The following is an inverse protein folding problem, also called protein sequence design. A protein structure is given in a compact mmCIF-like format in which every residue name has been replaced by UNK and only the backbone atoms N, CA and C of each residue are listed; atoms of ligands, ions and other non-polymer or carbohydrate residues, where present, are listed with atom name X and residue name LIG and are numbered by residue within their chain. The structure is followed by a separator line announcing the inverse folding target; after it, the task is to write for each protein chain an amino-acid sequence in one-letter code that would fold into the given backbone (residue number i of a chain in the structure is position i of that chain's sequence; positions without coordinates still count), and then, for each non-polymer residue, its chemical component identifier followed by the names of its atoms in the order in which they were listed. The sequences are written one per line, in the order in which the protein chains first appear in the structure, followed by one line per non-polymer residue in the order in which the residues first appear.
data_IF_735214624774
#
_entry.id   IF_735214624774
#
_cell.length_a   1.000
_cell.length_b   1.000
_cell.length_c   1.000
_cell.angle_alpha   90.00
_cell.angle_beta   90.00
_cell.angle_gamma   90.00
#
_symmetry.space_group_name_H-M   'P 1'
#
loop_
_entity.id
_entity.type
_entity.pdbx_description
1 polymer ?
#
# COMPACT_ATOMS: atom_id res chain seq x y z
N UNK A 1 -8.42 13.70 11.49
CA UNK A 1 -9.58 13.39 10.73
C UNK A 1 -8.63 12.29 9.14
N UNK A 2 -8.98 11.50 8.94
CA UNK A 2 -8.38 10.60 7.53
C UNK A 2 -9.03 11.43 6.41
N UNK A 3 -7.85 12.02 5.17
CA UNK A 3 -8.32 12.28 4.15
C UNK A 3 -8.89 11.22 3.02
N UNK A 4 -8.34 10.22 3.12
CA UNK A 4 -8.92 8.83 2.40
C UNK A 4 -10.48 8.55 3.85
N UNK A 5 -11.45 8.84 3.01
CA UNK A 5 -12.76 8.87 3.75
C UNK A 5 -13.18 7.42 3.53
N UNK A 6 -13.77 6.67 4.36
CA UNK A 6 -14.15 5.43 5.04
C UNK A 6 -15.04 4.66 4.08
N UNK A 7 -16.35 5.71 3.50
CA UNK A 7 -17.28 5.21 2.41
C UNK A 7 -16.55 5.16 1.33
N UNK A 8 -15.34 6.18 0.96
CA UNK A 8 -14.78 5.91 -0.31
C UNK A 8 -13.86 4.83 -0.97
N UNK A 9 -13.65 3.91 0.18
CA UNK A 9 -12.23 2.94 0.14
C UNK A 9 -12.94 1.31 -0.51
N UNK A 10 -14.47 1.13 -0.64
CA UNK A 10 -15.47 0.10 -1.34
C UNK A 10 -14.69 -1.09 -0.01
N UNK A 11 -15.68 -2.12 -0.58
CA UNK A 11 -15.63 -3.24 -0.27
C UNK A 11 -13.73 -3.55 0.57
N UNK A 12 -12.86 -3.97 -0.12
CA UNK A 12 -11.60 -4.54 -0.06
C UNK A 12 -10.69 -3.46 0.31
N UNK A 13 -11.32 -1.97 0.43
CA UNK A 13 -10.35 -1.03 0.83
C UNK A 13 -10.63 -0.96 2.40
N UNK A 14 -11.70 -0.79 2.68
CA UNK A 14 -12.30 -1.20 4.48
C UNK A 14 -12.21 -2.39 4.67
N UNK A 15 -12.20 -3.54 4.42
CA UNK A 15 -11.47 -5.28 5.03
C UNK A 15 -10.31 -4.77 5.39
N UNK A 16 -9.14 -4.39 4.27
CA UNK A 16 -7.87 -3.85 4.57
C UNK A 16 -7.54 -3.18 5.78
N UNK A 17 -8.17 -1.95 6.00
CA UNK A 17 -7.72 -1.11 6.89
C UNK A 17 -8.38 -1.63 8.29
N UNK A 18 -9.73 -2.62 8.20
CA UNK A 18 -10.09 -2.96 9.31
C UNK A 18 -9.91 -3.83 10.07
N UNK A 19 -8.95 -4.68 9.31
CA UNK A 19 -9.03 -6.33 9.75
C UNK A 19 -7.48 -6.52 9.98
N UNK A 20 -6.79 -5.31 10.32
CA UNK A 20 -4.87 -5.47 11.00
C UNK A 20 -4.65 -6.03 12.17
N UNK A 21 -3.92 -6.57 12.51
CA UNK A 21 -3.83 -6.88 13.96
C UNK A 21 -3.18 -5.69 14.58
N UNK A 22 -3.28 -5.58 16.07
CA UNK A 22 -3.40 -4.49 16.67
C UNK A 22 -2.31 -4.33 17.59
N UNK A 23 -1.25 -3.36 17.89
CA UNK A 23 0.19 -3.88 19.04
C UNK A 23 -0.09 -4.41 20.19
N UNK A 24 -1.61 -4.58 20.80
CA UNK A 24 -1.68 -5.96 21.78
C UNK A 24 -1.48 -6.99 21.36
N UNK A 25 -2.01 -7.12 20.50
CA UNK A 25 -2.29 -8.93 19.84
C UNK A 25 -0.52 -9.34 18.83
N UNK A 26 -0.01 -7.84 18.57
CA UNK A 26 1.32 -8.22 17.80
C UNK A 26 2.35 -8.84 18.96
N UNK A 27 2.12 -8.32 20.10
CA UNK A 27 2.68 -7.78 21.59
C UNK A 27 2.85 -9.26 22.46
N UNK A 28 1.05 -10.17 22.45
CA UNK A 28 0.80 -11.04 22.28
C UNK A 28 1.56 -12.23 21.79
N UNK A 29 1.67 -11.93 20.54
CA UNK A 29 2.07 -12.91 19.61
C UNK A 29 3.89 -13.42 19.26
N UNK A 30 4.54 -11.87 19.53
CA UNK A 30 5.94 -12.12 19.60
C UNK A 30 6.33 -11.61 21.32
N UNK A 31 6.09 -11.61 22.31
CA UNK A 31 6.48 -11.99 23.57
C UNK A 31 7.47 -10.58 23.70
N UNK A 32 7.05 -9.43 23.47
CA UNK A 32 7.76 -7.91 23.30
C UNK A 32 6.90 -6.56 22.86
N UNK A 33 6.96 -5.67 22.85
CA UNK A 33 6.08 -4.06 22.94
C UNK A 33 6.06 -4.64 21.61
N UNK A 34 4.73 -3.90 20.64
CA UNK A 34 5.23 -3.82 19.33
C UNK A 34 4.75 -2.35 19.04
N UNK A 35 4.80 -2.14 17.99
CA UNK A 35 4.07 -1.00 17.24
C UNK A 35 2.47 -1.14 17.08
N UNK A 36 1.76 -0.35 16.76
CA UNK A 36 0.65 -0.30 16.22
C UNK A 36 0.89 -0.39 14.30
N UNK A 37 0.35 -1.27 13.29
CA UNK A 37 0.16 -1.05 12.20
C UNK A 37 0.13 -0.07 11.52
N UNK A 38 0.31 0.79 10.51
CA UNK A 38 -0.11 1.34 9.33
C UNK A 38 -0.68 0.91 8.09
N UNK A 39 -1.71 1.23 8.06
CA UNK A 39 -2.47 0.64 6.70
C UNK A 39 -2.90 1.84 6.34
N UNK A 40 -2.63 2.48 4.63
CA UNK A 40 -2.87 3.33 4.25
C UNK A 40 -3.68 2.89 2.49
N UNK A 41 -4.76 3.06 2.14
CA UNK A 41 -5.48 2.47 1.26
C UNK A 41 -6.14 3.79 0.63
N UNK A 42 -6.23 3.81 -0.79
CA UNK A 42 -7.26 4.63 -1.71
C UNK A 42 -8.19 3.72 -2.44
N UNK A 43 -9.27 3.61 -2.36
CA UNK A 43 -10.41 3.19 -3.77
C UNK A 43 -10.46 3.71 -4.37
N UNK A 44 -11.06 3.88 -5.62
CA UNK A 44 -11.56 4.28 -7.04
C UNK A 44 -12.32 5.70 -6.83
N UNK A 45 -13.26 5.19 -5.59
CA UNK A 45 -14.24 6.14 -5.15
C UNK A 45 -13.54 7.31 -4.23
N UNK A 46 -12.37 7.34 -3.64
CA UNK A 46 -11.56 8.49 -2.88
C UNK A 46 -11.21 9.91 -3.47
N UNK A 47 -10.70 9.55 -4.91
CA UNK A 47 -10.98 10.36 -6.33
C UNK A 47 -11.19 10.23 -7.32
N UNK A 48 -11.50 11.46 -8.13
CA UNK A 48 -11.49 11.11 -9.47
C UNK A 48 -10.75 10.95 -10.40
N UNK A 49 -9.55 11.07 -10.05
CA UNK A 49 -8.39 10.52 -10.75
C UNK A 49 -7.02 9.98 -9.97
N UNK A 50 -6.24 8.99 -10.95
CA UNK A 50 -5.57 9.16 -10.17
C UNK A 50 -4.16 9.76 -9.54
N UNK A 51 -4.35 10.88 -10.41
CA UNK A 51 -3.43 11.66 -9.46
C UNK A 51 -3.69 12.15 -7.84
N UNK A 52 -5.29 12.14 -7.78
CA UNK A 52 -5.83 12.16 -6.64
C UNK A 52 -6.03 11.33 -5.61
N UNK A 53 -6.10 10.69 -6.08
CA UNK A 53 -5.69 9.19 -5.52
C UNK A 53 -4.55 9.06 -4.60
N UNK A 54 -3.88 9.55 -5.63
CA UNK A 54 -2.46 9.18 -5.19
C UNK A 54 -1.61 9.98 -3.94
N UNK A 55 -2.30 11.78 -4.48
CA UNK A 55 -2.13 12.36 -3.16
C UNK A 55 -2.80 12.35 -2.10
N UNK A 56 -3.78 11.86 -2.17
CA UNK A 56 -4.72 11.60 -0.88
C UNK A 56 -3.37 10.40 0.15
N UNK A 57 -2.71 9.15 -0.84
CA UNK A 57 -2.43 8.59 -0.44
C UNK A 57 -1.00 9.06 0.27
N UNK A 58 -0.09 9.90 -0.69
CA UNK A 58 0.65 10.71 0.10
C UNK A 58 0.83 11.48 1.11
N UNK A 59 -0.29 12.24 1.22
CA UNK A 59 -0.94 12.84 2.23
C UNK A 59 -0.99 11.82 3.76
N UNK A 60 -2.07 10.93 3.21
CA UNK A 60 -2.23 9.91 4.73
C UNK A 60 -0.76 8.66 5.21
N UNK A 61 -0.10 8.81 4.13
CA UNK A 61 1.55 8.43 4.78
C UNK A 61 2.15 9.44 5.41
N UNK A 62 1.93 10.86 4.84
CA UNK A 62 2.90 11.86 6.01
C UNK A 62 1.84 11.86 7.36
N UNK A 63 1.12 11.68 7.27
CA UNK A 63 -0.06 12.23 8.53
C UNK A 63 0.14 11.26 9.59
N UNK A 64 0.12 9.62 9.55
CA UNK A 64 0.26 8.03 9.98
C UNK A 64 1.58 8.53 10.32
N UNK A 65 2.93 9.24 10.01
CA UNK A 65 4.07 8.57 9.81
C UNK A 65 4.81 7.77 9.27
N UNK A 66 4.33 6.94 8.17
CA UNK A 66 4.78 6.22 7.56
C UNK A 66 6.09 5.80 7.63
N UNK A 67 6.40 7.07 6.98
CA UNK A 67 8.22 7.02 6.59
C UNK A 67 8.87 6.93 8.07
N UNK A 68 8.37 7.12 9.13
CA UNK A 68 9.22 6.70 10.67
C UNK A 68 9.02 5.66 10.84
N UNK A 69 8.63 4.54 10.30
CA UNK A 69 8.57 2.67 9.98
C UNK A 69 9.90 2.22 9.66
N UNK A 70 9.93 1.32 10.30
CA UNK A 70 11.21 0.08 9.97
C UNK A 70 11.20 -0.67 8.47
N UNK A 71 9.88 -0.55 7.87
CA UNK A 71 9.42 -0.82 6.98
C UNK A 71 8.03 -0.04 5.96
N UNK A 72 8.21 0.42 4.92
CA UNK A 72 6.92 0.80 4.70
C UNK A 72 7.03 -0.18 3.39
N UNK A 73 5.88 -1.21 3.26
CA UNK A 73 5.36 -1.80 1.73
C UNK A 73 4.39 -1.36 0.78
N UNK A 74 4.67 -0.80 -0.40
CA UNK A 74 3.94 -0.59 -1.43
C UNK A 74 3.27 -2.57 -2.14
N UNK A 75 1.65 -2.10 -1.90
CA UNK A 75 1.38 -3.22 -2.66
C UNK A 75 0.37 -3.04 -3.73
N UNK A 76 1.24 -2.57 -5.00
CA UNK A 76 -0.18 -2.65 -6.09
C UNK A 76 -1.41 -3.94 -5.94
N UNK A 77 -2.51 -3.47 -5.93
CA UNK A 77 -3.74 -4.47 -5.56
C UNK A 77 -3.70 -5.23 -7.21
N UNK A 78 -4.66 -6.68 -6.44
CA UNK A 78 -5.47 -7.25 -7.58
C UNK A 78 -6.24 -6.18 -8.51
N UNK A 79 -6.57 -6.51 -9.65
CA UNK A 79 -8.14 -5.66 -10.29
C UNK A 79 -9.02 -4.92 -9.74
N UNK A 80 -9.89 -6.37 -8.74
CA UNK A 80 -10.75 -5.63 -7.68
C UNK A 80 -10.21 -4.55 -6.62
N UNK A 81 -8.96 -4.64 -6.52
CA UNK A 81 -8.92 -3.59 -5.17
C UNK A 81 -8.20 -5.18 -3.82
N UNK A 82 -8.40 -5.75 -3.82
CA UNK A 82 -7.92 -6.59 -3.06
C UNK A 82 -6.54 -7.05 -2.64
N UNK A 83 -6.10 -7.15 -1.60
CA UNK A 83 -5.02 -7.16 -0.50
C UNK A 83 -4.76 -8.19 0.16
N UNK A 84 -3.77 -9.25 -0.56
CA UNK A 84 -3.68 -10.67 0.48
C UNK A 84 -3.33 -10.31 2.28
N UNK A 85 -4.81 -10.72 3.18
CA UNK A 85 -4.35 -10.18 4.23
C UNK A 85 -3.41 -11.50 4.87
N UNK A 86 -3.11 -12.53 4.59
CA UNK A 86 -2.03 -13.27 5.31
C UNK A 86 -0.23 -12.66 4.92
N UNK A 87 -0.27 -11.97 3.64
CA UNK A 87 0.77 -11.62 3.51
C UNK A 87 1.05 -9.97 4.01
N UNK A 88 -0.13 -9.41 4.34
CA UNK A 88 0.02 -8.15 5.24
C UNK A 88 0.56 -8.44 6.73
N UNK A 89 -0.26 -8.86 7.32
CA UNK A 89 -0.28 -9.32 8.58
C UNK A 89 1.20 -10.46 8.68
N UNK A 90 1.70 -11.19 8.03
CA UNK A 90 2.71 -12.00 7.59
C UNK A 90 3.81 -10.75 8.31
N UNK A 91 3.88 -9.53 7.21
CA UNK A 91 5.13 -8.17 7.32
C UNK A 91 4.85 -7.69 8.58
N UNK A 92 3.76 -7.66 9.30
CA UNK A 92 3.34 -6.62 10.39
C UNK A 92 3.81 -7.70 11.44
N UNK A 93 3.32 -8.99 11.70
CA UNK A 93 4.37 -9.69 12.78
C UNK A 93 5.80 -9.85 12.69
N UNK A 94 6.15 -10.15 11.22
CA UNK A 94 7.77 -9.99 11.52
C UNK A 94 8.23 -8.89 11.59
N UNK A 95 7.99 -7.63 11.62
CA UNK A 95 8.51 -6.39 11.97
C UNK A 95 7.42 -6.07 13.32
N UNK A 96 6.81 -6.49 14.13
CA UNK A 96 6.51 -6.55 15.73
C UNK A 96 5.47 -5.14 15.02
N UNK A 97 4.97 -4.80 13.76
CA UNK A 97 4.03 -3.76 14.00
C UNK A 97 4.56 -2.47 13.21
N UNK A 98 6.30 -2.44 13.18
CA UNK A 98 6.78 -1.30 12.53
C UNK A 98 6.72 -1.26 11.58
N UNK A 99 5.81 -1.16 10.84
CA UNK A 99 5.35 -1.34 9.35
C UNK A 99 4.32 -0.20 9.17
N UNK A 100 4.42 0.49 7.51
CA UNK A 100 3.37 0.54 6.62
C UNK A 100 3.34 0.18 5.72
N UNK A 101 1.97 -0.25 5.61
CA UNK A 101 1.52 -0.59 4.04
C UNK A 101 0.71 0.31 3.69
N UNK A 102 1.09 0.60 2.00
CA UNK A 102 0.14 1.05 1.29
C UNK A 102 -0.48 1.04 -0.09
N UNK A 103 -1.90 1.00 -0.59
CA UNK A 103 -2.15 0.00 -0.98
C UNK A 103 -3.38 1.03 -1.43
N UNK A 104 -3.20 0.79 -3.65
CA UNK A 104 -4.02 1.64 -4.00
C UNK A 104 -4.92 0.93 -5.15
N UNK A 105 -6.25 0.96 -5.21
CA UNK A 105 -7.19 0.24 -6.14
C UNK A 105 -7.24 1.44 -7.47
N UNK A 106 -6.94 0.54 -8.67
CA UNK A 106 -6.89 0.99 -9.85
C UNK A 106 -8.11 0.42 -10.70
N UNK A 107 -9.00 -0.72 -10.44
CA UNK A 107 -9.75 -1.23 -11.36
C UNK A 107 -10.84 -1.50 -10.76
N UNK A 108 -12.21 -1.42 -11.05
CA UNK A 108 -13.25 -2.29 -10.75
C UNK A 108 -13.31 -4.15 -11.40
N UNK A 109 -12.79 -4.15 -12.29
CA UNK A 109 -13.33 -5.40 -13.41
C UNK A 109 -11.94 -6.56 -12.15
N UNK A 110 -12.40 -7.98 -12.26
CA UNK A 110 -11.48 -8.95 -12.44
C UNK A 110 -11.08 -9.08 -13.41
N UNK A 111 -9.77 -9.36 -13.06
CA UNK A 111 -8.29 -9.81 -13.48
C UNK A 111 -8.31 -10.28 -14.97
N UNK A 112 -9.16 -11.38 -14.72
CA UNK A 112 -9.81 -12.21 -16.41
C UNK A 112 -10.29 -11.32 -17.34
N UNK A 113 -10.97 -10.12 -16.84
CA UNK A 113 -11.89 -9.70 -17.81
C UNK A 113 -11.33 -7.92 -18.29
N UNK A 114 -9.96 -7.96 -17.62
CA UNK A 114 -9.57 -6.86 -17.71
C UNK A 114 -8.15 -7.00 -18.29
N UNK A 115 -7.67 -7.95 -18.86
CA UNK A 115 -6.34 -8.55 -18.96
C UNK A 115 -5.40 -7.51 -20.49
N UNK A 116 -6.53 -6.81 -21.10
CA UNK A 116 -6.05 -6.65 -22.47
C UNK A 116 -6.15 -4.50 -22.21
N UNK A 117 -6.43 -4.29 -21.21
CA UNK A 117 -6.88 -2.67 -20.99
C UNK A 117 -6.36 -1.86 -19.58
N UNK A 118 -6.36 -3.12 -18.70
CA UNK A 118 -6.27 -3.13 -17.64
C UNK A 118 -4.96 -2.96 -16.79
N UNK A 119 -3.46 -3.97 -18.05
CA UNK A 119 -2.77 -4.07 -17.44
C UNK A 119 -1.85 -2.79 -17.80
N UNK A 120 -2.06 -1.71 -18.89
CA UNK A 120 -1.22 -0.81 -19.10
C UNK A 120 -1.34 0.52 -17.74
N UNK A 121 -3.32 0.32 -17.55
CA UNK A 121 -3.45 1.56 -16.28
C UNK A 121 -2.56 0.94 -14.92
N UNK A 122 -2.80 -0.45 -14.48
CA UNK A 122 -2.46 -1.03 -13.31
C UNK A 122 -0.96 -0.88 -13.39
N UNK A 123 -0.13 -0.67 -14.61
CA UNK A 123 1.52 -0.32 -14.56
C UNK A 123 1.91 0.92 -14.29
N UNK A 124 0.44 2.05 -14.76
CA UNK A 124 0.76 3.27 -14.70
C UNK A 124 0.51 3.68 -13.13
N UNK A 125 -0.44 3.06 -12.95
CA UNK A 125 -1.09 3.64 -11.39
C UNK A 125 -0.24 3.17 -9.92
N UNK A 126 0.74 1.93 -10.38
CA UNK A 126 1.88 1.37 -9.79
C UNK A 126 3.01 2.16 -9.68
N UNK A 127 3.13 2.55 -10.86
CA UNK A 127 4.61 3.13 -11.48
C UNK A 127 4.64 4.55 -10.59
N UNK A 128 3.23 5.16 -10.58
CA UNK A 128 3.33 6.43 -9.95
C UNK A 128 3.14 6.71 -8.44
N UNK A 129 2.92 5.34 -7.79
CA UNK A 129 3.04 4.98 -6.22
C UNK A 129 4.45 5.02 -5.86
N UNK A 130 4.53 4.21 -6.80
CA UNK A 130 6.22 3.92 -6.61
C UNK A 130 7.22 4.62 -6.64
N UNK A 131 7.03 5.90 -7.72
CA UNK A 131 8.01 6.81 -7.93
C UNK A 131 7.72 7.66 -6.54
N UNK A 132 6.52 8.48 -6.38
CA UNK A 132 6.14 9.33 -5.59
C UNK A 132 6.80 8.89 -3.94
N UNK A 133 6.34 7.52 -3.82
CA UNK A 133 7.23 7.18 -2.61
C UNK A 133 8.76 7.32 -2.31
N UNK A 134 9.07 6.75 -3.58
CA UNK A 134 10.95 6.54 -3.64
C UNK A 134 11.25 7.72 -3.34
N UNK A 135 10.90 9.14 -4.45
CA UNK A 135 11.32 10.64 -4.51
C UNK A 135 11.02 10.98 -2.75
N UNK A 136 10.63 10.80 -2.10
CA UNK A 136 9.63 11.00 -1.27
C UNK A 136 10.84 10.82 0.08
N UNK A 137 11.56 9.52 -0.01
CA UNK A 137 12.24 8.87 0.77
C UNK A 137 13.46 9.20 0.25
N UNK A 138 13.91 9.68 -0.91
CA UNK A 138 15.14 10.27 -1.08
C UNK A 138 15.34 11.47 -0.52
N UNK A 139 14.41 12.15 -0.18
CA UNK A 139 14.44 13.44 1.25
C UNK A 139 15.28 13.10 2.28
N UNK A 140 14.98 11.87 2.64
CA UNK A 140 15.20 11.51 4.14
C UNK A 140 16.73 11.45 4.42
N UNK A 141 17.20 11.60 5.07
CA UNK A 141 18.74 11.15 5.42
C UNK A 141 18.68 9.48 5.67
N UNK A 142 19.32 9.05 5.07
CA UNK A 142 19.71 7.56 4.83
C UNK A 142 19.50 6.71 5.79
N UNK A 143 20.12 7.13 7.20
CA UNK A 143 20.20 6.32 8.45
C UNK A 143 18.58 6.64 8.98
N UNK A 144 17.47 7.35 8.11
CA UNK A 144 16.18 7.44 8.85
C UNK A 144 15.12 7.06 7.90
N UNK A 145 15.92 6.47 6.39
CA UNK A 145 14.75 5.49 5.24
C UNK A 145 14.16 4.32 6.16
N UNK A 146 13.06 4.31 5.44
CA UNK A 146 12.28 2.83 6.01
C UNK A 146 12.48 1.96 4.94
N UNK A 147 13.02 0.72 5.07
CA UNK A 147 13.18 -0.49 4.09
C UNK A 147 11.86 -0.17 3.30
N UNK A 148 12.47 -0.34 2.07
CA UNK A 148 11.40 -0.05 0.77
C UNK A 148 10.92 -1.55 0.46
N UNK A 149 9.83 -1.96 0.47
CA UNK A 149 9.39 -3.51 -0.06
C UNK A 149 8.41 -3.15 -1.10
N UNK A 150 8.19 -3.97 -1.98
CA UNK A 150 7.07 -4.28 -3.02
C UNK A 150 6.39 -5.62 -3.28
N UNK A 151 4.95 -5.74 -2.79
CA UNK A 151 4.76 -7.10 -3.05
C UNK A 151 2.98 -6.60 -4.00
N UNK A 152 2.99 -7.84 -5.22
CA UNK A 152 2.10 -7.32 -5.74
C UNK A 152 1.81 -8.97 -6.06
N UNK A 153 0.28 -9.75 -6.20
CA UNK A 153 -0.43 -10.65 -6.44
C UNK A 153 -1.15 -10.62 -8.17
N UNK A 154 -0.85 -10.97 -8.94
CA UNK A 154 -1.43 -11.59 -10.21
C UNK A 154 -1.15 -10.10 -10.65
N UNK A 155 -2.28 -9.30 -11.51
CA UNK A 155 -1.95 -7.71 -11.91
C UNK A 155 -1.07 -6.79 -11.40
N UNK A 156 -1.12 -6.85 -9.91
CA UNK A 156 -0.36 -5.98 -9.11
C UNK A 156 0.71 -6.51 -9.17
N UNK A 157 1.23 -7.83 -9.91
CA UNK A 157 2.94 -8.19 -9.77
C UNK A 157 3.45 -7.69 -10.80
N UNK A 158 2.62 -7.24 -11.93
CA UNK A 158 2.60 -7.07 -13.64
C UNK A 158 3.23 -5.77 -13.03
N UNK A 159 1.97 -4.80 -12.47
CA UNK A 159 2.80 -3.41 -12.14
C UNK A 159 4.13 -3.01 -11.61
N UNK A 160 3.88 -3.84 -10.06
CA UNK A 160 5.59 -3.68 -9.73
C UNK A 160 6.49 -4.12 -10.66
N UNK A 161 6.55 -4.99 -11.48
CA UNK A 161 7.44 -5.66 -12.35
C UNK A 161 7.79 -4.07 -13.50
N UNK A 162 6.69 -3.69 -14.04
CA UNK A 162 6.84 -2.78 -14.70
C UNK A 162 7.63 -1.32 -14.50
N UNK A 163 7.55 -1.01 -13.21
CA UNK A 163 8.14 -0.62 -12.40
C UNK A 163 9.48 -0.42 -12.39
N UNK A 164 9.87 -1.37 -12.40
CA UNK A 164 11.89 -2.22 -12.21
C UNK A 164 12.10 -2.28 -13.63
N UNK A 165 11.21 -2.71 -14.02
CA UNK A 165 11.77 -3.33 -16.11
C UNK A 165 12.42 -2.46 -16.55
N UNK A 166 12.34 -0.86 -16.34
CA UNK A 166 13.57 0.46 -16.83
C UNK A 166 14.92 0.51 -16.55
N UNK A 167 15.22 -0.34 -15.14
CA UNK A 167 16.23 0.32 -14.50
C UNK A 167 17.28 -0.81 -15.72
N UNK A 168 18.81 -0.11 -15.83
CA UNK A 168 19.57 -0.54 -16.89
C UNK A 168 20.30 -1.68 -16.17
#
# INVERSE_FOLDING_TARGET
ASFARWDTLGYQGRNFVATGPDAGELTRLNGRPAKEPIRVYAGLQSAATDLGRLSILMTELERTHAFDRKVLAIVPTTGTGWVNPIAARSLELMYNGDTAIVALQYSYLPSWISFAGDVEKSADSGRMLINAVHDRMERLPDDRRPKLLLYGESLGSLAGQAAFGYLP
#
